data_IF_575511212053
#
_entry.id   IF_575511212053
#
_cell.length_a   1.000
_cell.length_b   1.000
_cell.length_c   1.000
_cell.angle_alpha   90.00
_cell.angle_beta   90.00
_cell.angle_gamma   90.00
#
_symmetry.space_group_name_H-M   'P 1'
#
loop_
_entity.id
_entity.type
_entity.pdbx_description
1 polymer ?
#
# COMPACT_ATOMS: atom_id res chain seq x y z
N UNK A 1 -37.92 -27.48 -33.41
CA UNK A 1 -38.10 -28.22 -32.18
C UNK A 1 -36.51 -28.53 -32.29
N UNK A 2 -36.05 -28.23 -31.34
CA UNK A 2 -35.96 -27.20 -29.98
C UNK A 2 -34.67 -27.92 -29.15
N UNK A 3 -33.54 -27.11 -28.94
CA UNK A 3 -32.70 -26.11 -28.16
C UNK A 3 -31.65 -26.94 -27.40
N UNK A 4 -30.47 -26.34 -27.85
CA UNK A 4 -29.37 -25.40 -27.67
C UNK A 4 -28.72 -26.12 -25.69
N UNK A 5 -27.54 -25.87 -25.79
CA UNK A 5 -27.27 -26.45 -24.56
C UNK A 5 -25.26 -25.16 -25.08
N UNK A 6 -25.42 -24.27 -25.52
CA UNK A 6 -24.21 -23.40 -25.79
C UNK A 6 -24.32 -22.71 -24.27
N UNK A 7 -23.79 -23.07 -23.57
CA UNK A 7 -23.75 -22.32 -22.07
C UNK A 7 -22.25 -21.49 -22.44
N UNK A 8 -22.43 -20.33 -22.87
CA UNK A 8 -21.66 -19.27 -22.44
C UNK A 8 -19.78 -18.97 -22.19
N UNK A 9 -19.63 -19.40 -23.24
CA UNK A 9 -18.28 -18.41 -22.96
C UNK A 9 -18.34 -17.06 -23.96
N UNK A 10 -19.07 -16.62 -22.69
CA UNK A 10 -19.37 -14.83 -22.75
C UNK A 10 -17.93 -14.32 -21.55
N UNK A 11 -16.92 -14.15 -22.70
CA UNK A 11 -15.72 -13.60 -22.13
C UNK A 11 -15.95 -12.35 -22.02
N UNK A 12 -16.39 -11.86 -20.62
CA UNK A 12 -16.56 -10.43 -20.62
C UNK A 12 -15.60 -9.69 -20.50
N UNK A 13 -15.70 -8.93 -21.62
CA UNK A 13 -14.80 -8.00 -22.37
C UNK A 13 -15.24 -7.11 -21.32
N UNK A 14 -14.78 -6.88 -19.81
CA UNK A 14 -14.70 -5.73 -19.19
C UNK A 14 -14.11 -4.61 -19.96
N UNK A 15 -15.08 -4.01 -20.63
CA UNK A 15 -14.26 -2.39 -20.75
C UNK A 15 -13.56 -1.66 -19.90
N UNK A 16 -12.20 -1.74 -19.95
CA UNK A 16 -11.41 -0.78 -18.92
C UNK A 16 -12.22 0.42 -18.62
N UNK A 17 -12.49 0.92 -17.43
CA UNK A 17 -13.09 2.49 -17.42
C UNK A 17 -12.43 3.29 -18.15
N UNK A 18 -13.18 4.69 -18.60
CA UNK A 18 -12.59 5.35 -19.02
C UNK A 18 -13.05 6.91 -18.73
N UNK A 19 -12.39 7.56 -18.33
CA UNK A 19 -12.25 8.99 -17.92
C UNK A 19 -12.10 10.22 -19.45
N UNK A 20 -13.19 11.20 -19.09
CA UNK A 20 -13.04 12.13 -20.19
C UNK A 20 -11.21 12.98 -19.57
N UNK A 21 -10.88 13.72 -20.88
CA UNK A 21 -9.42 14.30 -20.62
C UNK A 21 -9.77 15.39 -19.60
N UNK A 22 -8.87 15.52 -18.85
CA UNK A 22 -8.33 16.46 -17.40
C UNK A 22 -8.43 18.00 -18.43
N UNK A 23 -9.03 18.92 -17.83
CA UNK A 23 -9.20 20.56 -18.61
C UNK A 23 -8.40 21.01 -17.79
N UNK A 24 -7.90 22.48 -17.88
CA UNK A 24 -7.26 23.54 -17.38
C UNK A 24 -5.92 23.15 -17.20
N UNK A 25 -5.45 23.78 -15.72
CA UNK A 25 -4.08 23.34 -15.30
C UNK A 25 -3.93 21.86 -14.83
N UNK A 26 -5.23 21.12 -14.68
CA UNK A 26 -5.37 19.71 -14.22
C UNK A 26 -4.34 19.18 -15.09
N UNK A 27 -4.54 19.54 -16.77
CA UNK A 27 -4.28 18.75 -17.61
C UNK A 27 -2.66 18.24 -17.27
N UNK A 28 -2.01 19.44 -17.06
CA UNK A 28 -0.48 19.25 -16.54
C UNK A 28 -0.20 18.02 -15.59
N UNK A 29 -1.34 18.11 -14.58
CA UNK A 29 -0.91 17.43 -13.38
C UNK A 29 -1.05 15.94 -13.18
N UNK A 30 -2.20 15.61 -14.35
CA UNK A 30 -2.88 14.38 -14.98
C UNK A 30 -1.71 13.36 -15.38
N UNK A 31 -1.52 12.19 -14.77
CA UNK A 31 -0.53 11.13 -14.96
C UNK A 31 -0.79 10.54 -16.14
N UNK A 32 0.53 10.26 -17.06
CA UNK A 32 0.18 9.64 -18.38
C UNK A 32 0.37 8.17 -17.78
N UNK A 33 -0.82 7.24 -18.66
CA UNK A 33 -1.14 6.47 -18.25
C UNK A 33 0.21 5.52 -18.36
N UNK A 34 1.33 5.47 -18.56
CA UNK A 34 2.47 4.93 -18.76
C UNK A 34 3.33 4.84 -18.01
N UNK A 35 3.09 5.51 -17.21
CA UNK A 35 3.65 5.56 -15.82
C UNK A 35 3.44 4.09 -14.59
N UNK A 36 1.87 3.75 -15.08
CA UNK A 36 2.00 2.30 -14.18
C UNK A 36 3.16 1.27 -15.20
N UNK A 37 4.18 1.81 -15.71
CA UNK A 37 5.01 0.32 -16.65
C UNK A 37 6.21 0.91 -15.77
N UNK A 38 6.33 -0.55 -14.62
CA UNK A 38 7.26 -0.73 -13.92
C UNK A 38 9.01 -1.24 -14.99
N UNK A 39 8.65 -1.46 -16.37
CA UNK A 39 9.68 -1.98 -16.85
C UNK A 39 10.44 -0.95 -17.34
N UNK A 40 10.48 0.55 -17.30
CA UNK A 40 11.44 1.62 -17.68
C UNK A 40 12.07 1.71 -16.02
N UNK A 41 11.91 0.88 -14.97
CA UNK A 41 12.81 1.63 -14.06
C UNK A 41 13.50 0.62 -13.35
N UNK A 42 14.42 -0.50 -13.72
CA UNK A 42 15.24 -1.45 -13.82
C UNK A 42 14.89 -1.93 -12.48
N UNK A 43 13.42 -2.62 -12.71
CA UNK A 43 12.76 -3.26 -11.90
C UNK A 43 13.52 -4.76 -12.37
N UNK A 44 13.66 -5.66 -11.42
CA UNK A 44 13.46 -7.03 -11.46
C UNK A 44 12.08 -7.78 -11.95
N UNK A 45 11.39 -7.57 -12.86
CA UNK A 45 10.51 -7.91 -13.43
C UNK A 45 10.22 -9.39 -14.02
N UNK A 46 10.35 -9.88 -12.85
CA UNK A 46 9.69 -11.48 -13.01
C UNK A 46 8.42 -11.82 -14.03
N UNK A 47 8.53 -12.39 -14.53
CA UNK A 47 7.64 -12.85 -15.88
C UNK A 47 6.69 -13.97 -14.62
N UNK A 48 5.36 -13.41 -14.68
CA UNK A 48 3.92 -14.35 -14.52
C UNK A 48 3.41 -13.52 -13.15
N UNK A 49 2.53 -14.09 -11.88
CA UNK A 49 2.05 -13.33 -11.16
C UNK A 49 2.23 -11.61 -10.67
N UNK A 50 3.71 -12.05 -10.22
CA UNK A 50 4.05 -10.47 -10.27
C UNK A 50 3.99 -9.33 -10.73
N UNK A 51 4.43 -9.62 -12.01
CA UNK A 51 4.28 -8.24 -12.97
C UNK A 51 2.43 -8.53 -12.95
N UNK A 52 1.58 -9.07 -13.36
CA UNK A 52 0.46 -9.12 -13.24
C UNK A 52 -0.31 -7.87 -11.92
N UNK A 53 -0.18 -8.90 -10.69
CA UNK A 53 -0.38 -7.71 -9.63
C UNK A 53 0.11 -6.42 -9.51
N UNK A 54 1.58 -6.23 -9.97
CA UNK A 54 2.01 -5.02 -9.75
C UNK A 54 1.52 -3.69 -11.12
N UNK A 55 1.36 -4.36 -12.13
CA UNK A 55 0.48 -3.43 -13.10
C UNK A 55 -0.87 -3.43 -12.74
N UNK A 56 -1.57 -4.48 -12.82
CA UNK A 56 -3.13 -4.08 -12.14
C UNK A 56 -2.71 -2.89 -10.75
N UNK A 57 -2.28 -3.12 -9.98
CA UNK A 57 -1.96 -2.14 -8.72
C UNK A 57 -1.48 -0.41 -9.57
N UNK A 58 -0.73 -0.39 -10.17
CA UNK A 58 -0.39 0.70 -10.40
C UNK A 58 -1.31 1.40 -11.73
N UNK A 59 -2.04 0.71 -12.32
CA UNK A 59 -2.75 0.93 -13.15
C UNK A 59 -3.88 1.71 -12.50
N UNK A 60 -4.69 0.53 -11.31
CA UNK A 60 -5.64 1.21 -11.16
C UNK A 60 -4.96 2.51 -10.20
N UNK A 61 -3.89 2.57 -9.55
CA UNK A 61 -3.31 3.81 -8.50
C UNK A 61 -3.29 5.22 -9.86
N UNK A 62 -3.04 5.48 -10.92
CA UNK A 62 -3.18 5.91 -11.92
C UNK A 62 -4.31 6.16 -12.47
N UNK A 63 -4.93 5.12 -12.67
CA UNK A 63 -6.89 5.84 -12.85
C UNK A 63 -7.09 6.41 -11.65
N UNK A 64 -7.15 6.36 -10.95
CA UNK A 64 -7.98 6.72 -9.77
C UNK A 64 -7.39 8.72 -9.52
N UNK A 65 -5.97 8.15 -9.50
CA UNK A 65 -5.08 9.62 -9.79
C UNK A 65 -6.02 10.88 -10.79
N UNK A 66 -6.16 10.39 -11.34
CA UNK A 66 -6.86 11.38 -13.18
C UNK A 66 -8.17 11.24 -12.94
N UNK A 67 -9.15 10.17 -12.62
CA UNK A 67 -10.54 10.11 -11.97
C UNK A 67 -10.68 11.71 -11.44
N UNK A 68 -9.29 12.23 -10.20
CA UNK A 68 -10.08 13.12 -9.39
C UNK A 68 -9.90 14.59 -10.66
N UNK A 69 -8.34 14.37 -11.14
CA UNK A 69 -7.86 15.45 -12.32
C UNK A 69 -9.21 16.14 -12.93
N UNK A 70 -9.71 14.59 -13.64
CA UNK A 70 -11.13 14.78 -14.59
C UNK A 70 -12.29 14.98 -14.10
N UNK A 71 -11.93 15.15 -12.95
CA UNK A 71 -13.72 15.17 -12.07
C UNK A 71 -14.64 14.42 -11.82
N UNK A 72 -13.91 13.22 -11.59
CA UNK A 72 -14.64 12.03 -12.45
C UNK A 72 -14.17 10.80 -11.01
N UNK A 73 -14.60 10.94 -9.77
CA UNK A 73 -13.74 10.43 -9.03
C UNK A 73 -14.87 9.10 -8.36
N UNK A 74 -16.19 8.90 -8.53
CA UNK A 74 -17.39 8.34 -8.80
C UNK A 74 -17.07 7.29 -9.70
N UNK A 75 -15.83 7.26 -10.46
CA UNK A 75 -15.67 6.28 -11.75
C UNK A 75 -14.80 4.85 -11.24
N UNK A 76 -13.99 5.33 -10.06
CA UNK A 76 -13.48 4.54 -9.23
C UNK A 76 -13.86 3.22 -8.73
N UNK A 77 -14.99 3.53 -8.22
CA UNK A 77 -15.93 2.12 -7.85
C UNK A 77 -16.26 1.34 -9.70
N UNK A 78 -15.67 1.90 -10.60
CA UNK A 78 -15.83 1.10 -12.32
C UNK A 78 -14.81 0.00 -12.06
N UNK A 79 -13.18 0.20 -11.22
CA UNK A 79 -12.68 -0.95 -10.52
C UNK A 79 -12.72 -2.08 -10.14
N UNK A 80 -12.23 -2.98 -10.45
CA UNK A 80 -12.47 -4.38 -9.49
C UNK A 80 -12.61 -4.45 -8.10
N UNK A 81 -13.52 -4.85 -7.58
CA UNK A 81 -13.26 -4.77 -6.18
C UNK A 81 -12.10 -4.68 -5.37
N UNK A 82 -11.32 -5.89 -5.93
CA UNK A 82 -10.00 -5.98 -5.27
C UNK A 82 -8.75 -5.27 -5.74
N UNK A 83 -9.23 -3.95 -6.63
CA UNK A 83 -8.32 -3.02 -7.27
C UNK A 83 -8.37 -2.31 -6.68
N UNK A 84 -9.70 -1.26 -6.19
CA UNK A 84 -10.29 -0.40 -5.78
C UNK A 84 -9.69 0.18 -4.74
N UNK A 85 -8.64 -0.52 -3.55
CA UNK A 85 -8.00 0.01 -2.85
C UNK A 85 -6.84 1.39 -3.33
N UNK A 86 -6.15 0.61 -4.04
CA UNK A 86 -5.30 1.41 -5.16
C UNK A 86 -5.85 2.31 -5.97
N UNK A 87 -7.26 2.31 -6.70
CA UNK A 87 -7.55 3.43 -6.98
C UNK A 87 -8.01 4.61 -6.23
N UNK A 88 -8.56 4.22 -5.05
CA UNK A 88 -8.56 5.35 -4.04
C UNK A 88 -7.40 5.82 -2.88
N UNK A 89 -5.74 5.41 -3.33
CA UNK A 89 -4.99 5.02 -3.02
C UNK A 89 -4.12 6.58 -4.23
N UNK A 90 -4.59 6.24 -5.64
CA UNK A 90 -4.34 7.28 -6.61
C UNK A 90 -5.30 8.78 -6.00
N UNK A 91 -6.50 8.60 -5.91
CA UNK A 91 -7.77 9.89 -5.70
C UNK A 91 -7.05 10.40 -4.58
N UNK A 92 -6.53 9.89 -3.53
CA UNK A 92 -6.17 10.54 -2.50
C UNK A 92 -5.08 11.56 -2.75
N UNK A 93 -4.00 10.58 -3.39
CA UNK A 93 -2.97 11.38 -3.61
C UNK A 93 -2.89 12.52 -4.84
N UNK A 94 -4.01 12.70 -5.66
CA UNK A 94 -4.36 13.99 -6.39
C UNK A 94 -5.52 14.67 -5.44
N UNK A 95 -6.18 14.37 -4.38
CA UNK A 95 -6.70 15.38 -3.82
C UNK A 95 -6.08 15.85 -2.98
N UNK A 96 -4.33 15.41 -2.27
CA UNK A 96 -3.68 15.81 -1.56
C UNK A 96 -3.13 16.72 -2.36
N UNK A 97 -2.61 15.89 -4.08
CA UNK A 97 -1.50 16.93 -4.15
C UNK A 97 -2.53 18.66 -4.57
N UNK A 98 -3.73 18.41 -4.93
CA UNK A 98 -4.39 19.54 -5.09
C UNK A 98 -4.72 20.45 -4.04
N UNK A 99 -4.95 20.00 -3.07
CA UNK A 99 -4.95 20.52 -1.64
C UNK A 99 -3.54 21.23 -1.24
N UNK A 100 -2.27 20.96 -1.43
CA UNK A 100 -1.14 21.29 -1.38
C UNK A 100 -0.92 22.68 -1.94
N UNK A 101 -1.08 22.34 -2.95
CA UNK A 101 -0.86 23.17 -4.36
C UNK A 101 -1.87 24.32 -3.87
N UNK A 102 -3.28 24.63 -3.89
CA UNK A 102 -4.59 25.42 -4.05
C UNK A 102 -4.62 25.80 -2.10
N UNK A 103 -3.81 25.32 -1.37
CA UNK A 103 -3.61 25.80 0.20
C UNK A 103 -5.29 25.51 0.76
N UNK A 104 -5.54 24.52 0.38
CA UNK A 104 -7.01 24.33 0.85
C UNK A 104 -7.00 23.48 1.78
N UNK A 105 -5.94 23.16 2.69
CA UNK A 105 -5.79 22.88 3.79
C UNK A 105 -6.55 21.26 4.01
N UNK A 106 -6.49 20.36 3.23
CA UNK A 106 -6.99 19.18 3.09
C UNK A 106 -8.04 18.39 3.21
N UNK A 107 -8.65 19.78 2.30
CA UNK A 107 -10.19 20.01 2.15
C UNK A 107 -10.57 18.63 1.00
N UNK A 108 -10.25 18.67 0.25
CA UNK A 108 -10.47 17.49 -0.91
C UNK A 108 -10.19 16.13 -0.84
N UNK A 109 -9.20 15.33 0.65
CA UNK A 109 -8.86 14.81 1.06
C UNK A 109 -9.53 14.83 2.01
N UNK A 110 -9.90 15.40 2.81
CA UNK A 110 -11.22 15.20 4.16
C UNK A 110 -12.77 14.45 3.08
N UNK A 111 -13.44 15.13 2.39
CA UNK A 111 -14.35 14.97 1.36
C UNK A 111 -14.05 13.61 0.88
N UNK A 112 -12.63 13.10 0.30
CA UNK A 112 -12.56 11.60 -0.39
C UNK A 112 -12.81 10.88 1.12
N UNK A 113 -12.36 10.90 2.39
CA UNK A 113 -11.99 9.98 3.32
C UNK A 113 -13.43 10.17 4.36
N UNK A 114 -14.53 11.17 3.96
CA UNK A 114 -15.66 11.19 4.56
C UNK A 114 -16.94 10.33 3.68
N UNK A 115 -16.76 10.22 2.27
CA UNK A 115 -17.45 10.14 1.28
C UNK A 115 -17.03 8.61 0.84
N UNK A 116 -16.62 8.48 -0.64
CA UNK A 116 -16.19 7.22 -0.93
C UNK A 116 -15.16 6.51 -0.98
N UNK A 117 -14.38 7.24 0.05
CA UNK A 117 -13.21 6.06 0.90
C UNK A 117 -13.24 6.23 1.83
N UNK A 118 -14.67 6.35 2.48
CA UNK A 118 -14.88 5.65 3.84
C UNK A 118 -14.64 4.35 4.53
N UNK A 119 -14.41 3.47 3.27
CA UNK A 119 -13.67 2.38 3.38
C UNK A 119 -12.52 1.60 3.18
N UNK A 120 -11.47 2.67 2.36
CA UNK A 120 -10.36 2.79 2.07
C UNK A 120 -9.46 3.69 2.67
N UNK A 121 -10.09 3.61 4.02
CA UNK A 121 -9.13 5.13 4.34
C UNK A 121 -7.39 4.59 4.46
N UNK A 122 -7.06 3.34 5.09
CA UNK A 122 -5.82 3.00 4.56
C UNK A 122 -5.15 3.55 3.26
N UNK A 123 -5.58 3.15 2.05
CA UNK A 123 -5.03 3.31 1.18
C UNK A 123 -5.29 4.86 1.06
N UNK A 124 -6.23 6.14 1.06
CA UNK A 124 -6.13 6.84 1.13
C UNK A 124 -5.52 7.57 1.84
N UNK A 125 -4.91 7.18 3.08
CA UNK A 125 -3.74 7.68 3.78
C UNK A 125 -2.14 7.40 3.10
N UNK A 126 -2.07 6.25 2.55
CA UNK A 126 -1.12 5.98 1.81
C UNK A 126 -0.73 6.72 0.84
N UNK A 127 -1.76 6.49 0.03
CA UNK A 127 -2.42 8.34 -1.39
C UNK A 127 -1.46 9.38 -1.09
N UNK A 128 -2.09 10.10 0.10
CA UNK A 128 -1.51 11.34 0.83
C UNK A 128 -0.41 11.28 1.18
N UNK A 129 0.30 10.64 1.36
CA UNK A 129 1.98 10.04 1.63
C UNK A 129 2.78 10.12 0.01
N UNK A 130 2.18 9.87 -0.79
CA UNK A 130 2.82 9.80 -1.81
C UNK A 130 2.87 11.09 -2.69
N UNK A 131 1.64 12.04 -2.94
CA UNK A 131 1.48 13.10 -3.24
C UNK A 131 2.15 14.05 -2.61
N UNK A 132 3.00 13.95 -1.11
CA UNK A 132 3.91 14.84 -0.11
C UNK A 132 5.25 14.44 -0.69
N UNK A 133 5.45 13.00 -1.49
CA UNK A 133 6.76 12.62 -2.08
C UNK A 133 6.79 13.41 -3.51
N UNK A 134 5.99 13.25 -4.13
CA UNK A 134 5.48 13.98 -5.56
C UNK A 134 6.09 15.35 -5.68
N UNK A 135 5.66 16.40 -4.48
CA UNK A 135 5.89 17.54 -4.06
C UNK A 135 7.74 17.69 -3.20
N UNK A 136 7.99 16.85 -3.27
CA UNK A 136 9.21 16.33 -1.73
C UNK A 136 9.19 17.37 -0.84
N UNK A 137 7.80 17.39 -0.21
CA UNK A 137 7.19 18.11 0.92
C UNK A 137 7.21 16.84 1.90
N UNK A 138 8.13 17.10 3.47
CA UNK A 138 7.63 16.29 4.57
C UNK A 138 6.36 16.22 4.73
N UNK A 139 5.66 14.71 5.09
CA UNK A 139 4.09 14.57 5.45
C UNK A 139 4.12 14.86 7.30
N UNK A 140 4.90 15.99 7.49
CA UNK A 140 4.73 16.35 8.96
C UNK A 140 3.65 16.86 9.80
N UNK A 141 3.36 18.00 9.32
CA UNK A 141 2.29 19.16 9.46
C UNK A 141 1.17 19.17 9.07
N UNK A 142 0.58 18.29 7.42
CA UNK A 142 -0.27 18.92 6.89
C UNK A 142 -1.30 17.45 6.96
N UNK A 143 -1.37 16.68 8.09
CA UNK A 143 -2.47 15.53 8.67
C UNK A 143 -2.48 15.80 10.27
N UNK A 144 -2.79 17.00 10.86
CA UNK A 144 -3.22 17.37 12.56
C UNK A 144 -4.72 16.91 12.34
N UNK A 145 -5.59 17.01 11.05
CA UNK A 145 -7.16 16.92 11.45
C UNK A 145 -7.26 15.74 11.18
N UNK A 146 -6.21 14.87 10.27
CA UNK A 146 -6.53 13.23 9.60
C UNK A 146 -6.68 12.44 11.11
N UNK A 147 -7.04 11.31 10.99
CA UNK A 147 -6.94 10.18 12.43
C UNK A 147 -5.98 10.02 13.04
N UNK A 148 -5.88 10.18 14.35
CA UNK A 148 -4.51 10.67 14.90
C UNK A 148 -3.19 9.23 14.33
N UNK A 149 -3.80 8.13 14.36
CA UNK A 149 -2.97 7.02 14.11
C UNK A 149 -2.49 6.42 12.48
N UNK A 150 -3.58 6.95 11.88
CA UNK A 150 -3.41 6.36 10.54
C UNK A 150 -2.94 7.20 9.72
N UNK A 151 -2.35 8.76 10.40
CA UNK A 151 -2.12 9.88 9.62
C UNK A 151 -0.23 9.02 9.66
N UNK A 152 -0.05 8.39 10.49
CA UNK A 152 1.69 7.31 10.32
C UNK A 152 1.17 6.55 9.07
N UNK A 153 0.32 6.52 8.07
CA UNK A 153 0.62 6.02 6.79
C UNK A 153 1.31 6.77 5.75
N UNK A 154 0.68 8.06 5.84
CA UNK A 154 1.02 9.11 5.15
C UNK A 154 2.62 8.85 4.98
N UNK A 155 3.62 8.62 5.89
CA UNK A 155 4.75 8.69 6.18
C UNK A 155 5.23 7.41 5.47
N UNK A 156 4.81 5.99 5.87
CA UNK A 156 4.50 5.08 4.86
C UNK A 156 4.41 5.16 3.03
N UNK A 157 3.26 5.56 3.06
CA UNK A 157 3.44 5.72 1.65
C UNK A 157 4.09 7.57 0.81
N UNK A 158 4.55 8.14 1.44
CA UNK A 158 5.63 9.04 1.62
C UNK A 158 7.01 8.27 1.40
N UNK A 159 7.83 7.16 2.19
CA UNK A 159 8.79 6.16 2.06
C UNK A 159 8.58 5.07 0.57
N UNK A 160 6.95 4.76 0.39
CA UNK A 160 6.78 4.06 -1.35
C UNK A 160 7.24 5.08 -2.26
N UNK A 161 6.88 6.03 -2.09
CA UNK A 161 6.95 6.91 -3.68
C UNK A 161 8.16 7.88 -3.53
N UNK A 162 9.17 8.04 -2.64
CA UNK A 162 10.36 9.00 -2.45
C UNK A 162 11.01 7.97 -3.08
N UNK A 163 11.26 6.45 -2.40
CA UNK A 163 12.23 5.32 -2.82
C UNK A 163 11.92 5.20 -4.49
N UNK A 164 10.79 5.20 -4.57
CA UNK A 164 10.25 4.61 -6.05
C UNK A 164 10.88 5.84 -7.20
N UNK A 165 10.72 7.00 -6.87
CA UNK A 165 11.65 7.85 -7.59
C UNK A 165 12.69 8.27 -7.61
N UNK A 166 13.72 7.60 -6.72
CA UNK A 166 15.13 7.86 -5.92
C UNK A 166 15.67 6.08 -6.07
N UNK A 167 15.23 5.13 -6.62
CA UNK A 167 15.56 3.65 -7.13
C UNK A 167 17.15 3.78 -6.61
N UNK A 168 18.29 4.23 -7.61
CA UNK A 168 19.13 4.39 -6.67
C UNK A 168 19.86 4.81 -5.38
N UNK A 169 19.28 5.79 -5.18
CA UNK A 169 20.34 6.36 -3.84
C UNK A 169 19.25 5.37 -2.66
N UNK A 170 18.11 4.96 -2.96
CA UNK A 170 17.18 4.50 -1.62
C UNK A 170 17.65 3.11 -1.56
N UNK A 171 17.49 1.89 -2.63
CA UNK A 171 18.10 0.78 -3.09
C UNK A 171 19.04 0.35 -3.13
N UNK A 172 20.10 1.18 -4.18
CA UNK A 172 21.43 0.95 -4.04
C UNK A 172 23.01 1.66 -3.22
N UNK A 173 22.25 2.72 -2.83
CA UNK A 173 23.20 3.62 -1.99
C UNK A 173 22.37 3.24 -0.51
N UNK A 174 21.38 3.27 -0.52
CA UNK A 174 20.55 2.54 1.24
C UNK A 174 20.31 3.62 2.04
N UNK A 175 20.70 5.21 1.34
CA UNK A 175 20.19 6.12 2.15
C UNK A 175 19.10 6.34 2.95
N UNK A 176 18.95 7.43 3.58
CA UNK A 176 17.57 8.05 4.70
C UNK A 176 17.34 9.18 4.09
N UNK A 177 16.56 10.11 3.53
CA UNK A 177 16.26 11.22 4.05
C UNK A 177 16.44 11.50 5.13
N UNK A 178 16.69 12.97 5.53
CA UNK A 178 16.46 13.48 6.83
C UNK A 178 15.33 13.90 7.56
N UNK A 179 14.60 13.16 7.92
CA UNK A 179 13.59 12.98 8.77
C UNK A 179 13.28 13.25 10.01
N UNK A 180 12.40 13.33 10.70
CA UNK A 180 12.75 14.21 12.04
C UNK A 180 12.93 13.56 13.28
N UNK A 181 12.65 12.31 13.02
CA UNK A 181 12.59 11.01 14.33
C UNK A 181 13.03 9.54 13.83
N UNK A 182 12.87 9.15 14.67
CA UNK A 182 13.11 8.25 14.79
C UNK A 182 12.60 7.04 14.18
N UNK A 183 11.12 7.56 14.71
CA UNK A 183 9.43 6.98 14.24
C UNK A 183 9.26 7.24 12.57
N UNK A 184 9.86 8.34 12.07
CA UNK A 184 9.56 8.72 10.88
C UNK A 184 10.18 7.47 10.04
N UNK A 185 11.68 7.57 10.26
CA UNK A 185 12.53 6.51 9.62
C UNK A 185 12.08 5.36 9.81
N UNK A 186 11.83 4.93 10.84
CA UNK A 186 10.76 3.61 10.53
C UNK A 186 9.62 3.03 9.79
N UNK A 187 8.57 3.87 9.95
CA UNK A 187 7.32 4.47 9.11
C UNK A 187 7.86 4.52 7.58
N UNK A 188 9.33 4.77 7.16
CA UNK A 188 9.34 5.86 6.12
C UNK A 188 9.93 4.24 5.32
N UNK A 189 10.89 3.38 6.23
CA UNK A 189 11.15 1.46 5.80
C UNK A 189 9.97 0.78 5.89
N UNK A 190 8.84 1.04 5.89
CA UNK A 190 7.64 0.12 5.91
C UNK A 190 7.51 0.90 4.86
N UNK A 191 6.91 1.76 4.04
CA UNK A 191 6.97 2.20 3.03
C UNK A 191 8.05 1.90 1.71
N UNK A 192 9.23 2.05 2.19
CA UNK A 192 10.14 1.52 1.73
C UNK A 192 10.23 -0.43 1.43
N UNK A 193 10.27 -0.82 2.56
CA UNK A 193 9.90 -2.50 2.56
C UNK A 193 9.03 -2.71 1.21
N UNK A 194 7.90 -2.36 1.52
CA UNK A 194 6.68 -1.80 0.35
C UNK A 194 6.99 -2.05 -0.91
N UNK A 195 8.06 -0.94 -1.38
CA UNK A 195 8.50 -1.33 -3.10
C UNK A 195 10.05 -1.85 -2.97
N UNK A 196 10.75 -2.50 -1.79
CA UNK A 196 11.51 -3.48 -2.25
C UNK A 196 10.66 -4.96 -3.08
N UNK A 197 9.24 -5.58 -2.60
CA UNK A 197 9.24 -6.25 -3.01
C UNK A 197 8.29 -5.79 -4.54
N UNK A 198 8.45 -4.94 -4.63
CA UNK A 198 8.09 -4.40 -5.90
C UNK A 198 9.14 -4.74 -6.77
N UNK A 199 10.57 -3.89 -6.73
CA UNK A 199 11.82 -3.27 -7.18
C UNK A 199 12.28 -5.23 -7.57
N UNK A 200 11.86 -6.12 -6.56
CA UNK A 200 12.35 -7.39 -6.71
C UNK A 200 11.52 -8.18 -7.51
N UNK A 201 10.66 -8.29 -7.81
CA UNK A 201 9.60 -8.72 -8.48
C UNK A 201 8.95 -9.53 -7.72
N UNK A 202 8.63 -9.36 -6.39
CA UNK A 202 8.03 -10.31 -5.43
C UNK A 202 8.79 -11.94 -5.03
N UNK A 203 9.95 -11.85 -5.29
CA UNK A 203 11.26 -12.87 -5.03
C UNK A 203 11.39 -12.72 -3.71
N UNK A 204 11.41 -13.64 -2.89
CA UNK A 204 11.85 -13.94 -1.39
C UNK A 204 12.87 -14.19 -1.25
N UNK A 205 13.73 -14.81 -1.78
CA UNK A 205 15.34 -14.63 -2.32
C UNK A 205 16.07 -13.40 -2.32
N UNK A 206 15.83 -12.35 -3.53
CA UNK A 206 16.30 -11.26 -3.55
C UNK A 206 15.50 -10.28 -2.96
N UNK A 207 14.73 -10.38 -2.41
CA UNK A 207 14.19 -9.64 -1.30
C UNK A 207 15.01 -9.69 0.13
N UNK A 208 15.33 -10.99 0.85
CA UNK A 208 16.10 -11.03 2.16
C UNK A 208 17.63 -11.20 1.12
N UNK A 209 17.80 -11.01 0.38
CA UNK A 209 19.02 -10.79 0.34
C UNK A 209 19.40 -9.06 0.25
N UNK A 210 18.25 -8.76 -0.61
CA UNK A 210 18.65 -7.36 0.00
C UNK A 210 18.45 -6.70 1.16
N UNK A 211 17.41 -7.00 2.25
CA UNK A 211 17.09 -6.40 3.20
C UNK A 211 18.73 -7.11 4.25
N UNK A 212 19.38 -8.05 3.73
CA UNK A 212 20.74 -8.49 4.40
C UNK A 212 21.75 -7.13 3.83
N UNK A 213 21.37 -6.28 3.28
CA UNK A 213 22.80 -5.38 2.69
C UNK A 213 22.45 -3.66 3.23
N UNK A 214 21.12 -3.62 4.35
CA UNK A 214 20.82 -2.50 4.98
C UNK A 214 21.30 -2.81 6.68
N UNK A 215 21.49 -1.45 7.26
CA UNK A 215 21.92 -1.80 8.64
C UNK A 215 20.55 -2.48 9.26
N UNK A 216 21.18 -3.13 10.40
CA UNK A 216 20.53 -3.82 11.10
C UNK A 216 19.08 -3.24 11.97
N UNK A 217 19.69 -2.28 12.55
CA UNK A 217 18.35 -1.33 13.12
C UNK A 217 17.67 -0.82 12.19
N UNK A 218 17.45 -1.55 10.83
CA UNK A 218 16.26 -1.06 9.41
C UNK A 218 15.26 -1.70 9.08
N UNK A 219 16.07 -3.53 9.23
CA UNK A 219 14.90 -4.42 8.93
C UNK A 219 14.04 -4.79 8.89
N UNK A 220 13.86 -4.47 10.58
CA UNK A 220 12.42 -4.64 11.45
C UNK A 220 11.83 -4.27 10.45
N UNK A 221 11.65 -2.85 10.33
CA UNK A 221 10.56 -2.11 9.86
C UNK A 221 10.12 -2.42 7.55
N UNK A 222 11.89 -2.72 7.26
CA UNK A 222 11.74 -3.50 5.65
C UNK A 222 10.36 -4.58 5.85
N UNK A 223 10.95 -5.33 7.11
CA UNK A 223 9.97 -7.14 6.88
C UNK A 223 9.01 -6.32 7.08
N UNK A 224 8.25 -5.66 7.94
CA UNK A 224 7.04 -5.14 8.03
C UNK A 224 6.19 -4.70 6.64
N UNK A 225 7.19 -3.81 5.75
CA UNK A 225 6.87 -3.43 4.89
C UNK A 225 6.61 -4.33 3.35
N UNK A 226 7.07 -5.45 3.47
CA UNK A 226 7.08 -6.37 2.67
C UNK A 226 5.71 -7.08 2.95
N UNK A 227 6.38 -7.90 4.15
CA UNK A 227 4.68 -8.68 4.68
C UNK A 227 3.62 -8.17 4.20
N UNK A 228 3.25 -6.75 4.56
CA UNK A 228 2.31 -6.10 3.53
C UNK A 228 1.76 -6.05 2.61
N UNK A 229 2.81 -5.60 1.94
CA UNK A 229 2.72 -6.14 0.08
C UNK A 229 2.58 -7.02 0.15
N UNK A 230 2.91 -8.37 0.24
CA UNK A 230 3.20 -9.63 -0.05
C UNK A 230 1.48 -9.88 0.38
N UNK A 231 0.99 -9.69 1.36
CA UNK A 231 -0.54 -9.97 1.79
C UNK A 231 -1.67 -8.81 0.88
N UNK A 232 -1.30 -7.54 0.71
CA UNK A 232 -2.29 -6.29 -0.08
C UNK A 232 -1.84 -6.59 -1.53
N UNK A 233 -0.70 -6.57 -2.03
CA UNK A 233 -0.59 -6.52 -3.33
C UNK A 233 -0.60 -7.83 -4.35
N UNK A 234 0.02 -8.96 -3.05
CA UNK A 234 0.33 -10.12 -3.86
C UNK A 234 1.47 -9.84 -4.54
N UNK A 235 1.56 -10.89 -5.58
CA UNK A 235 2.66 -11.57 -6.59
C UNK A 235 3.73 -12.41 -6.76
N UNK A 236 3.39 -13.36 -5.07
CA UNK A 236 3.85 -14.71 -4.93
C UNK A 236 2.90 -15.81 -4.93
N UNK A 237 3.93 -16.71 -5.04
CA UNK A 237 3.22 -18.22 -5.10
C UNK A 237 3.13 -18.73 -3.64
N UNK A 238 2.46 -19.95 -3.77
CA UNK A 238 2.14 -20.25 -1.80
C UNK A 238 4.05 -20.68 -1.90
N UNK A 239 4.40 -21.60 -1.98
CA UNK A 239 6.24 -22.08 -2.00
C UNK A 239 6.58 -20.74 -1.65
N UNK A 240 6.64 -19.46 -2.71
CA UNK A 240 7.52 -18.75 -2.66
C UNK A 240 7.21 -17.78 -0.88
N UNK A 241 5.58 -17.81 -0.61
CA UNK A 241 5.36 -16.73 0.49
C UNK A 241 6.34 -17.90 1.58
N UNK A 242 5.88 -19.17 1.37
CA UNK A 242 6.64 -19.89 2.91
C UNK A 242 8.15 -19.95 3.01
N UNK A 243 8.94 -19.82 1.67
CA UNK A 243 10.09 -19.37 1.62
C UNK A 243 10.56 -17.66 2.00
N UNK A 244 9.53 -16.91 1.99
CA UNK A 244 9.78 -15.29 2.49
C UNK A 244 9.65 -15.54 4.00
N UNK A 245 8.39 -16.59 4.75
CA UNK A 245 8.83 -16.93 5.95
C UNK A 245 9.67 -17.23 6.21
N UNK A 246 10.39 -17.79 6.30
CA UNK A 246 11.72 -18.62 6.52
C UNK A 246 12.59 -17.45 6.68
N UNK A 247 13.14 -17.25 5.51
CA UNK A 247 13.81 -15.93 5.44
C UNK A 247 13.90 -14.97 6.56
N UNK A 248 12.75 -14.48 6.39
CA UNK A 248 12.40 -13.25 7.46
C UNK A 248 12.32 -14.09 8.92
N UNK A 249 12.35 -15.81 9.61
CA UNK A 249 12.35 -16.11 10.76
C UNK A 249 14.24 -16.28 10.49
N UNK A 250 15.04 -16.70 10.04
CA UNK A 250 16.29 -16.71 9.80
C UNK A 250 17.06 -15.50 10.07
N UNK A 251 16.41 -14.22 9.52
CA UNK A 251 17.13 -12.84 9.95
C UNK A 251 16.12 -12.13 11.29
N UNK A 252 15.28 -13.05 12.22
CA UNK A 252 14.37 -12.68 13.31
C UNK A 252 13.55 -12.04 13.04
N UNK A 253 12.91 -11.31 12.07
CA UNK A 253 11.78 -10.67 11.96
C UNK A 253 10.93 -11.08 11.21
N UNK A 254 10.95 -12.93 11.79
CA UNK A 254 9.14 -12.68 11.69
C UNK A 254 7.59 -12.31 11.98
N UNK A 255 7.63 -12.07 13.00
CA UNK A 255 6.45 -11.40 13.82
C UNK A 255 6.40 -9.66 12.93
N UNK A 256 7.12 -9.53 12.38
CA UNK A 256 6.96 -8.12 11.64
C UNK A 256 6.34 -8.07 10.29
N UNK A 257 7.21 -9.09 9.52
CA UNK A 257 6.41 -9.83 8.34
C UNK A 257 4.31 -10.12 8.85
N UNK A 258 4.28 -10.99 9.75
CA UNK A 258 2.97 -11.19 10.12
C UNK A 258 1.86 -9.56 10.52
N UNK A 259 3.04 -9.18 11.60
CA UNK A 259 2.49 -7.54 11.42
C UNK A 259 1.90 -6.77 10.40
N UNK A 260 2.68 -6.99 9.14
CA UNK A 260 2.53 -6.41 7.91
C UNK A 260 0.92 -6.81 7.20
N UNK A 261 1.49 -8.49 7.42
CA UNK A 261 0.58 -9.64 7.00
C UNK A 261 -0.95 -9.12 7.66
N UNK A 262 -0.78 -8.31 8.75
CA UNK A 262 -1.96 -8.36 10.01
C UNK A 262 -2.77 -6.87 9.18
N UNK A 263 -2.31 -5.81 9.34
CA UNK A 263 -2.22 -4.40 8.53
C UNK A 263 -2.81 -4.79 7.38
N UNK A 264 -2.11 -5.43 6.50
CA UNK A 264 -3.16 -5.21 5.01
C UNK A 264 -4.47 -6.02 5.26
N UNK A 265 -4.47 -6.92 5.59
CA UNK A 265 -5.68 -7.60 5.37
C UNK A 265 -6.67 -6.72 6.74
N UNK A 266 -6.70 -6.32 7.91
CA UNK A 266 -7.10 -5.29 8.11
C UNK A 266 -8.23 -4.36 7.01
N UNK A 267 -7.12 -3.76 6.79
CA UNK A 267 -7.41 -3.07 5.35
C UNK A 267 -8.33 -3.51 4.36
N UNK A 268 -7.97 -4.37 3.98
CA UNK A 268 -9.04 -5.06 2.96
C UNK A 268 -10.23 -5.55 3.30
N UNK A 269 -10.32 -6.25 4.64
CA UNK A 269 -11.38 -6.55 5.21
C UNK A 269 -12.36 -5.13 5.49
N UNK A 270 -11.43 -4.09 5.79
CA UNK A 270 -12.38 -3.22 5.89
C UNK A 270 -13.01 -2.06 4.49
N UNK A 271 -12.03 -2.99 3.90
CA UNK A 271 -13.05 -2.30 2.06
C UNK A 271 -14.26 -3.32 1.46
N UNK A 272 -14.48 -4.31 2.45
CA UNK A 272 -15.79 -5.35 2.31
C UNK A 272 -15.20 -6.43 0.86
N UNK A 273 -14.12 -6.26 0.74
CA UNK A 273 -13.71 -7.85 -0.08
C UNK A 273 -11.91 -7.60 0.46
N UNK A 274 -11.98 -9.48 0.61
CA UNK A 274 -10.86 -10.10 0.54
C UNK A 274 -10.35 -10.98 -0.57
N UNK A 275 -8.92 -10.67 -1.63
CA UNK A 275 -9.12 -11.28 -2.57
C UNK A 275 -8.13 -12.44 -2.51
N UNK A 276 -7.87 -13.30 -3.31
CA UNK A 276 -7.75 -14.80 -3.36
C UNK A 276 -6.09 -14.94 -2.67
N UNK A 277 -5.59 -13.90 -3.55
CA UNK A 277 -3.94 -14.40 -3.49
C UNK A 277 -3.80 -13.58 -1.59
N UNK A 278 -4.36 -12.69 -1.35
CA UNK A 278 -4.33 -12.26 0.37
C UNK A 278 -4.90 -13.27 1.00
N UNK A 279 -5.88 -14.39 0.55
CA UNK A 279 -6.79 -15.02 1.27
C UNK A 279 -5.63 -16.70 1.50
N UNK A 280 -4.58 -16.64 0.40
CA UNK A 280 -3.80 -17.29 0.58
C UNK A 280 -2.48 -17.28 0.90
N UNK A 281 -2.11 -15.87 1.54
CA UNK A 281 -0.71 -15.28 2.37
C UNK A 281 -1.00 -15.58 3.26
N UNK A 282 -2.10 -15.03 4.32
CA UNK A 282 -2.54 -14.73 5.46
C UNK A 282 -1.97 -16.17 6.49
N UNK A 283 -3.02 -17.37 5.90
CA UNK A 283 -2.36 -18.34 6.79
C UNK A 283 -0.89 -18.41 6.63
N UNK A 284 -0.08 -18.06 5.97
CA UNK A 284 1.46 -18.12 5.33
C UNK A 284 2.29 -17.55 6.42
N UNK A 285 1.63 -16.67 6.34
CA UNK A 285 2.67 -15.44 6.35
C UNK A 285 2.57 -14.85 8.28
N UNK A 286 1.15 -14.91 8.63
CA UNK A 286 0.38 -14.35 9.71
C UNK A 286 0.34 -16.33 11.14
N UNK A 287 0.38 -17.00 9.80
CA UNK A 287 -0.37 -18.90 10.48
C UNK A 287 -1.58 -18.75 11.15
N UNK A 288 -2.51 -17.55 10.97
CA UNK A 288 -4.12 -18.35 11.08
C UNK A 288 -4.71 -17.63 9.80
N UNK A 289 -6.33 -17.58 9.90
CA UNK A 289 -7.22 -16.82 9.21
C UNK A 289 -6.69 -15.32 9.16
N UNK A 290 -7.89 -14.92 8.06
CA UNK A 290 -7.83 -13.59 7.65
C UNK A 290 -8.39 -12.54 8.46
N UNK A 291 -9.56 -12.77 9.60
CA UNK A 291 -10.40 -12.63 10.43
C UNK A 291 -9.44 -12.32 11.74
N UNK A 292 -8.94 -13.42 12.47
CA UNK A 292 -8.38 -13.21 13.35
C UNK A 292 -6.82 -12.41 13.74
N UNK A 293 -6.09 -12.88 12.20
CA UNK A 293 -5.05 -11.25 11.81
C UNK A 293 -5.21 -10.13 11.95
N UNK A 294 -7.06 -9.33 11.52
CA UNK A 294 -7.36 -8.61 11.73
C UNK A 294 -7.79 -8.07 12.91
N UNK A 295 -8.31 -8.93 13.50
CA UNK A 295 -8.88 -8.81 14.92
C UNK A 295 -7.37 -8.08 16.02
N UNK A 296 -6.15 -8.88 15.74
CA UNK A 296 -5.14 -8.43 16.32
C UNK A 296 -4.76 -7.46 16.34
N UNK A 297 -4.68 -6.38 15.33
CA UNK A 297 -4.56 -4.73 14.61
C UNK A 297 -6.06 -4.05 15.43
N UNK A 298 -7.33 -4.15 15.61
CA UNK A 298 -8.20 -3.63 16.34
C UNK A 298 -8.23 -4.02 17.71
N UNK A 299 -8.00 -4.95 18.25
CA UNK A 299 -7.71 -5.13 19.65
C UNK A 299 -6.50 -4.49 20.36
N UNK A 300 -5.42 -4.59 19.39
CA UNK A 300 -4.22 -3.55 19.69
C UNK A 300 -4.76 -2.15 19.54
N UNK A 301 -5.80 -1.84 18.90
CA UNK A 301 -5.89 -0.46 18.99
C UNK A 301 -6.68 -0.31 19.92
N UNK A 302 -7.78 -0.98 20.08
CA UNK A 302 -8.55 -0.36 21.58
C UNK A 302 -7.82 -0.41 22.83
N UNK A 303 -6.89 -1.77 22.70
CA UNK A 303 -6.21 -1.05 23.83
C UNK A 303 -5.23 -0.31 23.98
N UNK A 304 -5.11 0.90 23.26
CA UNK A 304 -4.58 2.44 23.22
C UNK A 304 -5.28 3.78 23.88
N UNK A 305 -6.84 2.91 23.79
CA UNK A 305 -7.71 4.39 24.13
C UNK A 305 -8.13 5.18 23.07
N UNK A 306 -9.08 6.25 23.71
CA UNK A 306 -9.36 7.17 22.71
C UNK A 306 -8.68 7.88 21.97
N UNK A 307 -7.54 8.58 23.14
CA UNK A 307 -6.26 10.00 23.73
C UNK A 307 -5.37 9.10 22.39
N UNK A 308 -5.09 8.30 22.18
CA UNK A 308 -4.26 7.60 21.19
C UNK A 308 -3.75 8.29 19.78
N UNK A 309 -2.63 8.94 19.59
CA UNK A 309 -2.55 10.14 19.19
C UNK A 309 -1.37 10.26 18.71
N UNK A 310 0.04 9.36 19.13
CA UNK A 310 1.27 10.33 19.26
C UNK A 310 1.75 9.47 18.18
N UNK A 311 3.55 9.15 18.05
CA UNK A 311 4.32 7.97 17.37
C UNK A 311 4.62 6.95 18.15
N UNK A 312 4.30 7.20 19.83
CA UNK A 312 4.78 6.28 20.15
C UNK A 312 3.13 5.32 20.51
N UNK A 313 2.18 5.69 20.17
CA UNK A 313 0.65 4.90 20.09
C UNK A 313 1.03 3.98 19.02
N UNK A 314 1.43 4.92 17.73
CA UNK A 314 1.36 3.99 16.53
C UNK A 314 2.29 3.08 16.78
N UNK A 315 3.79 3.32 17.39
CA UNK A 315 4.61 2.01 18.11
C UNK A 315 4.48 1.40 18.74
N UNK A 316 3.39 1.47 19.79
CA UNK A 316 2.60 0.39 20.92
C UNK A 316 1.01 -0.26 19.89
N UNK A 317 0.82 0.27 19.19
CA UNK A 317 -0.41 -0.44 18.31
C UNK A 317 0.40 -1.37 17.51
N UNK A 318 1.72 -1.31 16.90
CA UNK A 318 2.41 -2.26 16.59
C UNK A 318 3.51 -3.32 17.53
N UNK A 319 3.55 -2.79 18.21
CA UNK A 319 4.19 -3.48 18.82
C UNK A 319 3.09 -4.62 19.77
N UNK A 320 2.14 -4.47 20.22
CA UNK A 320 0.82 -5.27 20.54
C UNK A 320 0.44 -5.77 19.84
N UNK A 321 -0.07 -5.76 18.09
CA UNK A 321 -0.08 -6.71 16.70
C UNK A 321 0.74 -7.75 17.36
N UNK A 322 1.95 -7.52 17.36
CA UNK A 322 3.35 -8.37 17.22
C UNK A 322 2.95 -9.09 18.15
N UNK A 323 2.68 -9.07 19.94
CA UNK A 323 2.62 -9.53 20.86
C UNK A 323 1.01 -10.81 20.57
N UNK A 324 0.12 -10.36 20.40
CA UNK A 324 -0.94 -11.15 19.95
C UNK A 324 -0.19 -12.21 18.58
N UNK A 325 0.09 -12.08 17.57
CA UNK A 325 0.53 -12.79 17.24
C UNK A 325 1.57 -14.29 17.80
N UNK A 326 2.61 -13.20 18.83
CA UNK A 326 3.00 -14.68 19.24
C UNK A 326 1.95 -15.52 20.42
N UNK A 327 1.38 -14.93 20.70
CA UNK A 327 0.81 -15.92 21.92
C UNK A 327 -0.44 -17.06 21.19
N UNK A 328 -0.51 -16.56 20.02
CA UNK A 328 -1.70 -17.83 19.10
C UNK A 328 -0.69 -18.84 19.30
#
# INVERSE_FOLDING_TARGET
MGDTGTTSFLDQVRTEPTLSRASGLRRFLAKDPLESDLGRRRFHLREGASRTAFTNAERSYVFGFNAVMSREVEKVEEIPAEQRPFGYEGAAAACTLLDLLTLTRGRRLHELLTGPAQHHRHAAYLGAGRAYALLRLRPVWGARRAHPLLRWLAVDGFGFQWSLTRADRMVGERTMPGLLTRAHCAVFDQGLGRLLWYHDGASPDDVAARIGAYSPGRRADLWSGIGFAAAYTGGAETDELWCLAEHAGADGFRAHVAQGCAFAVAALLRSGTLPEHSARAVPILAGTCAEEAASWTDQALIALGHEAHTHEDFRRWQSQTRRSWARR
#
